data_IF_960419777312
#
_entry.id   IF_960419777312
#
_cell.length_a   1.000
_cell.length_b   1.000
_cell.length_c   1.000
_cell.angle_alpha   90.00
_cell.angle_beta   90.00
_cell.angle_gamma   90.00
#
_symmetry.space_group_name_H-M   'P 1'
#
loop_
_entity.id
_entity.type
_entity.pdbx_description
1 polymer ?
#
# COMPACT_ATOMS: atom_id res chain seq x y z
N UNK A 1 -22.86 10.61 -25.12
CA UNK A 1 -21.22 10.61 -25.08
C UNK A 1 -21.43 10.78 -23.11
N UNK A 2 -20.95 9.76 -22.27
CA UNK A 2 -21.10 9.81 -21.15
C UNK A 2 -20.03 10.39 -20.59
N UNK A 3 -20.31 11.77 -19.74
CA UNK A 3 -19.84 12.37 -19.42
C UNK A 3 -19.59 11.94 -17.46
N UNK A 4 -18.75 11.03 -17.19
CA UNK A 4 -18.36 10.13 -15.89
C UNK A 4 -17.21 11.38 -15.18
N UNK A 5 -17.69 12.78 -14.85
CA UNK A 5 -16.78 13.30 -14.12
C UNK A 5 -18.33 13.69 -12.72
N UNK A 6 -18.13 13.26 -12.13
CA UNK A 6 -18.71 13.53 -10.88
C UNK A 6 -17.44 12.60 -9.54
N UNK A 7 -16.39 13.31 -9.36
CA UNK A 7 -15.49 12.78 -8.09
C UNK A 7 -16.68 12.89 -6.95
N UNK A 8 -17.60 11.85 -6.53
CA UNK A 8 -18.25 11.73 -5.40
C UNK A 8 -17.16 11.32 -4.34
N UNK A 9 -16.88 12.54 -3.78
CA UNK A 9 -15.73 12.66 -2.45
C UNK A 9 -16.39 11.35 -1.01
N UNK A 10 -17.42 10.73 -1.85
CA UNK A 10 -17.76 9.30 -0.81
C UNK A 10 -17.48 8.08 -0.89
N UNK A 11 -16.57 7.59 -2.07
CA UNK A 11 -15.76 6.69 -3.15
C UNK A 11 -14.67 6.47 -2.67
N UNK A 12 -13.79 7.48 -1.49
CA UNK A 12 -12.43 7.47 -1.43
C UNK A 12 -12.22 6.30 0.04
N UNK A 13 -12.84 5.77 0.70
CA UNK A 13 -12.70 5.11 1.83
C UNK A 13 -12.73 3.49 1.43
N UNK A 14 -11.79 3.21 0.41
CA UNK A 14 -11.74 1.94 -0.43
C UNK A 14 -10.58 1.20 0.68
N UNK A 15 -11.55 -0.25 1.30
CA UNK A 15 -10.36 -1.43 2.28
C UNK A 15 -9.05 -1.59 0.91
N UNK A 16 -8.05 -1.71 1.49
CA UNK A 16 -7.10 -1.99 1.34
C UNK A 16 -6.72 -3.42 1.65
N UNK A 17 -6.70 -4.21 1.07
CA UNK A 17 -6.81 -5.85 1.50
C UNK A 17 -4.99 -6.98 1.20
N UNK A 18 -3.96 -6.51 1.62
CA UNK A 18 -2.67 -7.06 1.71
C UNK A 18 -2.51 -8.31 2.00
N UNK A 19 -2.16 -9.87 1.56
CA UNK A 19 -1.73 -10.78 2.00
C UNK A 19 -0.66 -11.59 1.32
N UNK A 20 0.07 -12.27 2.11
CA UNK A 20 1.46 -12.85 1.64
C UNK A 20 2.93 -13.02 2.40
N UNK A 21 3.71 -13.72 2.06
CA UNK A 21 5.00 -13.70 2.80
C UNK A 21 5.11 -11.98 3.11
N UNK A 22 5.74 -11.74 4.06
CA UNK A 22 6.27 -10.42 4.18
C UNK A 22 5.46 -9.71 4.67
N UNK A 23 4.38 -9.76 5.33
CA UNK A 23 3.40 -9.21 5.73
C UNK A 23 2.56 -9.75 7.35
N UNK A 24 2.26 -8.68 8.04
CA UNK A 24 1.87 -9.28 9.26
C UNK A 24 -0.21 -9.45 9.28
N UNK A 25 -0.44 -10.23 9.82
CA UNK A 25 -1.89 -10.84 9.85
C UNK A 25 -2.21 -9.44 10.79
N UNK A 26 -3.31 -8.61 10.46
CA UNK A 26 -3.70 -7.45 11.50
C UNK A 26 -4.64 -5.95 10.72
N UNK A 27 -5.77 -5.49 11.27
CA UNK A 27 -5.88 -4.19 10.69
C UNK A 27 -5.46 -3.19 11.19
N UNK A 28 -5.08 -2.04 10.22
CA UNK A 28 -4.37 -1.00 10.65
C UNK A 28 -5.29 0.11 10.15
N UNK A 29 -5.10 1.14 11.48
CA UNK A 29 -6.43 2.11 10.85
C UNK A 29 -5.67 3.53 10.59
N UNK A 30 -4.09 3.50 10.05
CA UNK A 30 -3.41 4.57 9.32
C UNK A 30 -3.87 4.54 7.94
N UNK A 31 -4.17 6.11 7.55
CA UNK A 31 -4.41 6.29 5.97
C UNK A 31 -3.37 5.88 5.32
N UNK A 32 -3.56 5.15 4.21
CA UNK A 32 -3.23 4.60 2.69
C UNK A 32 -4.23 5.21 2.14
N UNK A 33 -3.24 5.09 0.45
CA UNK A 33 -3.44 5.30 -0.78
C UNK A 33 -3.62 4.31 -1.89
N UNK A 34 -4.06 3.94 -2.44
CA UNK A 34 -3.71 3.13 -3.62
C UNK A 34 -1.87 3.10 -4.35
N UNK A 35 -1.34 4.64 -4.08
CA UNK A 35 -0.05 5.08 -4.89
C UNK A 35 1.20 4.33 -3.81
N UNK A 36 0.45 3.87 -2.36
CA UNK A 36 1.31 3.48 -1.25
C UNK A 36 1.40 1.75 -1.89
N UNK A 37 0.89 1.12 -2.91
CA UNK A 37 1.14 -0.33 -3.26
C UNK A 37 2.34 -0.50 -3.94
N UNK A 38 2.74 -0.06 -4.97
CA UNK A 38 3.57 -0.37 -5.47
C UNK A 38 5.02 0.20 -4.76
N UNK A 39 5.41 0.87 -4.04
CA UNK A 39 6.68 0.80 -3.25
C UNK A 39 6.85 0.24 -2.11
N UNK A 40 5.55 -1.08 -1.45
CA UNK A 40 5.14 -1.46 -0.35
C UNK A 40 5.87 -2.82 -1.19
N UNK A 41 5.39 -3.05 -2.31
CA UNK A 41 5.69 -4.07 -2.65
C UNK A 41 6.94 -4.61 -3.00
N UNK A 42 7.62 -3.58 -3.61
CA UNK A 42 9.28 -3.44 -4.08
C UNK A 42 9.90 -3.59 -3.08
N UNK A 43 9.30 -2.59 -2.11
CA UNK A 43 9.86 -3.20 -0.25
C UNK A 43 9.90 -4.85 -0.09
N UNK A 44 9.17 -5.47 0.09
CA UNK A 44 8.74 -6.49 0.27
C UNK A 44 9.89 -7.44 -0.45
N UNK A 45 9.70 -7.56 -1.99
CA UNK A 45 10.12 -8.35 -2.82
C UNK A 45 11.62 -8.52 -2.95
N UNK A 46 12.23 -7.03 -2.51
CA UNK A 46 13.98 -6.80 -2.30
C UNK A 46 13.88 -6.50 -3.53
N UNK A 47 13.57 -5.38 -4.12
CA UNK A 47 13.85 -4.85 -5.95
C UNK A 47 13.18 -3.25 -5.76
N UNK A 48 13.90 -2.77 -6.81
CA UNK A 48 13.72 -1.26 -6.75
C UNK A 48 12.15 -0.72 -7.03
N UNK A 49 12.28 -0.20 -6.28
CA UNK A 49 10.81 0.77 -6.79
C UNK A 49 10.72 1.35 -8.32
N UNK A 50 9.22 1.49 -8.87
CA UNK A 50 9.17 2.04 -10.12
C UNK A 50 9.39 3.84 -9.84
N UNK A 51 10.39 3.98 -11.04
CA UNK A 51 10.58 5.61 -10.73
C UNK A 51 9.23 6.49 -10.73
N UNK A 52 7.97 5.97 -11.00
CA UNK A 52 6.61 6.76 -10.82
C UNK A 52 6.12 6.41 -9.74
N UNK A 53 6.62 5.99 -8.84
CA UNK A 53 6.25 5.17 -7.27
C UNK A 53 6.31 6.92 -6.49
N UNK A 54 4.57 7.13 -6.18
CA UNK A 54 4.64 9.00 -5.00
C UNK A 54 4.12 8.11 -3.77
N UNK A 55 4.14 7.06 -3.78
CA UNK A 55 3.54 6.81 -2.18
C UNK A 55 4.25 6.36 -1.37
N UNK A 56 3.43 6.29 -0.11
CA UNK A 56 4.82 5.64 1.27
C UNK A 56 5.07 4.05 1.30
N UNK A 57 5.89 3.74 1.83
CA UNK A 57 5.99 2.41 2.32
C UNK A 57 5.12 2.11 3.72
N UNK A 58 3.75 0.97 3.49
CA UNK A 58 2.97 0.60 4.60
C UNK A 58 3.80 -0.19 5.51
N UNK A 59 4.79 0.05 6.42
CA UNK A 59 5.78 -0.63 6.92
C UNK A 59 5.00 -1.15 8.12
N UNK A 60 3.88 -0.33 8.55
CA UNK A 60 2.76 -0.87 9.94
C UNK A 60 2.73 -2.66 9.44
N UNK A 61 2.31 -3.00 8.47
CA UNK A 61 1.73 -4.12 7.89
C UNK A 61 2.87 -5.06 7.71
N UNK A 62 4.26 -4.71 7.75
CA UNK A 62 5.09 -5.69 7.15
C UNK A 62 5.98 -6.72 8.45
N UNK A 63 6.58 -7.75 8.11
CA UNK A 63 7.10 -8.20 8.69
C UNK A 63 8.53 -7.47 8.49
N UNK A 64 8.91 -6.68 9.50
CA UNK A 64 10.45 -6.28 9.58
C UNK A 64 11.05 -7.63 10.17
N UNK A 65 11.76 -8.12 9.33
CA UNK A 65 13.14 -8.88 9.69
C UNK A 65 13.46 -8.65 11.07
N UNK A 66 13.41 -9.25 12.38
CA UNK A 66 14.21 -8.96 13.34
C UNK A 66 15.90 -8.36 13.10
N UNK A 67 16.29 -7.18 13.56
CA UNK A 67 17.08 -7.51 12.93
C UNK A 67 18.29 -8.57 12.93
N UNK A 68 18.75 -8.97 12.06
CA UNK A 68 19.76 -10.35 12.44
C UNK A 68 21.10 -9.92 13.33
N UNK A 69 21.40 -10.12 14.69
CA UNK A 69 22.31 -9.78 15.14
C UNK A 69 23.63 -11.14 14.87
#
# INVERSE_FOLDING_TARGET
>A
STTHESPYSYDTHVPLIIMGRGFLAGRYAQSATPADIAPTLAFVLGVEAPSSATGRILTEGLLTPKAQR
#
